data_IF_097228236971
#
_entry.id   IF_097228236971
#
_cell.length_a   1.000
_cell.length_b   1.000
_cell.length_c   1.000
_cell.angle_alpha   90.00
_cell.angle_beta   90.00
_cell.angle_gamma   90.00
#
_symmetry.space_group_name_H-M   'P 1'
#
loop_
_entity.id
_entity.type
_entity.pdbx_description
1 polymer ?
#
# COMPACT_ATOMS: atom_id res chain seq x y z
N UNK A 1 -10.64 -17.73 -23.54
CA UNK A 1 -10.99 -16.60 -24.30
C UNK A 1 -10.93 -15.72 -23.59
N UNK A 2 -10.10 -14.37 -23.29
CA UNK A 2 -10.17 -13.48 -22.22
C UNK A 2 -11.06 -12.40 -22.75
N UNK A 3 -12.50 -12.33 -21.91
CA UNK A 3 -13.53 -11.77 -22.17
C UNK A 3 -13.18 -10.01 -21.72
N UNK A 4 -13.53 -9.46 -22.69
CA UNK A 4 -13.32 -8.34 -22.12
C UNK A 4 -14.31 -7.79 -20.99
N UNK A 5 -13.49 -6.62 -19.69
CA UNK A 5 -14.28 -5.99 -19.23
C UNK A 5 -14.33 -4.74 -18.48
N UNK A 6 -15.20 -3.83 -19.60
CA UNK A 6 -15.38 -2.62 -19.73
C UNK A 6 -15.49 -2.04 -18.24
N UNK A 7 -14.62 -1.18 -17.45
CA UNK A 7 -15.15 -0.17 -16.37
C UNK A 7 -16.64 0.30 -16.73
N UNK A 8 -17.56 -0.02 -15.58
CA UNK A 8 -18.59 1.13 -16.27
C UNK A 8 -18.87 1.80 -14.82
N UNK A 9 -18.52 0.70 -13.63
CA UNK A 9 -18.90 1.43 -12.19
C UNK A 9 -17.56 1.10 -11.34
N UNK A 10 -16.99 2.36 -11.21
CA UNK A 10 -16.06 2.70 -10.14
C UNK A 10 -16.32 3.16 -8.39
N UNK A 11 -15.95 2.24 -7.46
CA UNK A 11 -16.02 2.69 -5.69
C UNK A 11 -15.06 3.61 -5.37
N UNK A 12 -15.10 4.29 -5.17
CA UNK A 12 -13.61 5.40 -4.77
C UNK A 12 -13.68 5.58 -3.12
N UNK A 13 -12.63 5.29 -2.50
CA UNK A 13 -12.83 5.43 -0.93
C UNK A 13 -11.61 5.52 -0.89
N UNK A 14 -10.45 6.15 -0.79
CA UNK A 14 -9.57 6.96 -0.37
C UNK A 14 -9.16 7.63 0.65
N UNK A 15 -7.98 7.33 1.74
CA UNK A 15 -7.74 8.52 2.67
C UNK A 15 -6.78 9.48 2.28
N UNK A 16 -5.44 9.46 1.76
CA UNK A 16 -4.72 9.74 0.56
C UNK A 16 -5.77 10.79 -0.73
N UNK A 17 -5.71 11.85 -0.54
CA UNK A 17 -6.59 12.46 -1.98
C UNK A 17 -5.67 13.17 -3.36
N UNK A 18 -4.62 12.59 -3.14
CA UNK A 18 -3.95 12.83 -4.31
C UNK A 18 -3.90 12.39 -5.14
N UNK A 19 -4.18 13.32 -6.58
CA UNK A 19 -4.20 12.75 -7.39
C UNK A 19 -5.78 12.45 -7.83
N UNK A 20 -6.69 12.26 -6.80
CA UNK A 20 -7.96 11.42 -7.50
C UNK A 20 -9.28 11.85 -8.04
N UNK A 21 -9.18 13.60 -7.94
CA UNK A 21 -10.08 14.21 -8.02
C UNK A 21 -9.88 14.00 -10.24
N UNK A 22 -8.58 14.21 -10.54
CA UNK A 22 -8.42 14.25 -11.57
C UNK A 22 -8.16 12.50 -12.42
N UNK A 23 -8.31 11.95 -11.82
CA UNK A 23 -8.79 10.39 -11.88
C UNK A 23 -9.75 9.65 -11.79
N UNK A 24 -10.90 10.71 -10.59
CA UNK A 24 -12.28 10.46 -11.12
C UNK A 24 -12.98 11.17 -12.38
N UNK A 25 -12.42 12.53 -12.84
CA UNK A 25 -12.75 12.99 -14.17
C UNK A 25 -12.26 12.31 -15.19
N UNK A 26 -11.09 11.49 -15.27
CA UNK A 26 -11.06 10.94 -16.02
C UNK A 26 -11.82 9.24 -16.53
N UNK A 27 -12.35 8.99 -15.70
CA UNK A 27 -12.87 7.98 -15.34
C UNK A 27 -14.64 8.50 -15.48
N UNK A 28 -15.37 9.59 -15.32
CA UNK A 28 -16.07 9.89 -15.60
C UNK A 28 -16.26 10.38 -17.11
N UNK A 29 -15.22 11.05 -17.44
CA UNK A 29 -15.07 10.95 -19.26
C UNK A 29 -15.13 10.29 -19.95
N UNK A 30 -14.99 8.56 -19.51
CA UNK A 30 -15.45 7.15 -19.99
C UNK A 30 -16.51 6.58 -19.77
N UNK A 31 -17.03 7.54 -19.35
CA UNK A 31 -18.99 7.32 -18.71
C UNK A 31 -18.59 5.83 -17.60
N UNK A 32 -17.80 6.30 -17.13
CA UNK A 32 -17.72 5.09 -16.04
C UNK A 32 -18.66 5.73 -14.90
N UNK A 33 -19.67 4.99 -13.88
CA UNK A 33 -20.18 5.63 -12.69
C UNK A 33 -19.17 5.75 -11.63
N UNK A 34 -19.92 6.15 -10.76
CA UNK A 34 -18.80 7.36 -9.86
C UNK A 34 -19.77 6.47 -8.21
N UNK A 35 -19.20 6.05 -7.81
CA UNK A 35 -20.13 5.60 -6.32
C UNK A 35 -18.77 5.94 -5.24
N UNK A 36 -18.83 6.59 -4.29
CA UNK A 36 -18.22 7.39 -3.67
C UNK A 36 -18.27 6.97 -1.72
N UNK A 37 -17.43 7.61 -0.63
CA UNK A 37 -18.18 7.30 0.75
C UNK A 37 -17.27 8.81 1.21
N UNK A 38 -18.32 9.49 1.81
CA UNK A 38 -17.42 10.30 3.00
C UNK A 38 -17.00 11.26 2.21
N UNK A 39 -15.77 11.79 2.99
CA UNK A 39 -14.98 13.46 2.58
C UNK A 39 -14.26 12.70 0.83
N UNK A 40 -14.53 11.38 0.43
CA UNK A 40 -13.86 11.31 -0.89
C UNK A 40 -15.40 11.98 -1.62
N UNK A 41 -16.52 11.37 -1.20
CA UNK A 41 -17.57 11.74 -2.04
C UNK A 41 -17.95 13.29 -2.41
N UNK A 42 -17.35 13.55 -0.53
CA UNK A 42 -18.09 15.70 -1.02
C UNK A 42 -16.82 16.14 -1.82
N UNK A 43 -15.09 15.87 -1.87
CA UNK A 43 -14.70 16.53 -2.48
C UNK A 43 -14.94 15.95 -4.46
N UNK A 44 -15.30 15.05 -4.51
CA UNK A 44 -15.55 14.69 -5.84
C UNK A 44 -16.70 15.70 -6.29
N UNK A 45 -18.06 15.37 -5.62
CA UNK A 45 -19.32 16.67 -5.65
C UNK A 45 -18.71 17.96 -5.59
N UNK A 46 -17.15 18.35 -4.79
CA UNK A 46 -17.03 19.69 -4.92
C UNK A 46 -16.33 20.10 -5.90
N UNK A 47 -15.73 19.14 -7.01
CA UNK A 47 -15.09 19.89 -8.26
C UNK A 47 -16.42 19.03 -9.40
N UNK A 48 -17.49 19.38 -9.23
CA UNK A 48 -18.61 19.24 -10.12
C UNK A 48 -18.54 18.11 -10.57
N UNK A 49 -18.41 16.90 -10.41
CA UNK A 49 -18.80 15.02 -10.58
C UNK A 49 -19.55 14.74 -10.22
N UNK A 50 -20.74 14.22 -10.90
CA UNK A 50 -21.77 13.57 -10.56
C UNK A 50 -21.24 12.27 -9.74
N UNK A 51 -21.48 12.08 -8.20
CA UNK A 51 -21.23 10.53 -7.99
C UNK A 51 -22.33 10.32 -6.83
N UNK A 52 -22.32 9.30 -6.56
CA UNK A 52 -23.64 9.04 -5.94
C UNK A 52 -23.20 8.43 -4.39
N UNK A 53 -23.56 8.29 -3.25
CA UNK A 53 -22.70 8.36 -1.93
C UNK A 53 -23.35 6.67 -1.84
N UNK A 54 -22.36 6.12 -1.70
CA UNK A 54 -22.64 4.64 -0.70
C UNK A 54 -23.92 4.46 0.05
N UNK A 55 -24.02 5.59 0.73
CA UNK A 55 -25.76 5.31 1.30
C UNK A 55 -26.91 5.61 0.79
N UNK A 56 -26.63 6.37 -0.48
CA UNK A 56 -28.03 6.32 -1.30
C UNK A 56 -27.76 5.24 -1.99
N UNK A 57 -26.54 4.69 -2.91
CA UNK A 57 -26.58 3.28 -2.96
C UNK A 57 -27.32 2.19 -2.37
N UNK A 58 -27.02 1.90 -1.37
CA UNK A 58 -27.17 0.90 0.18
C UNK A 58 -28.54 1.11 0.00
N UNK A 59 -29.19 2.64 0.24
CA UNK A 59 -30.48 2.76 1.13
C UNK A 59 -29.91 2.49 2.77
N UNK A 60 -29.13 2.62 3.27
CA UNK A 60 -29.13 2.38 4.51
C UNK A 60 -28.11 3.55 4.94
N UNK A 61 -28.38 4.36 6.26
CA UNK A 61 -27.84 5.43 6.50
C UNK A 61 -26.67 5.27 7.06
N UNK A 62 -25.76 6.20 7.27
CA UNK A 62 -24.47 6.12 8.02
C UNK A 62 -24.04 5.89 9.73
N UNK A 63 -23.89 5.18 10.46
CA UNK A 63 -23.86 4.63 11.56
C UNK A 63 -22.63 4.53 12.36
N UNK A 64 -22.83 4.39 13.29
CA UNK A 64 -21.48 4.10 14.32
C UNK A 64 -20.43 4.79 13.81
N UNK A 65 -20.45 6.08 13.64
CA UNK A 65 -19.43 6.73 12.98
C UNK A 65 -18.87 6.49 12.16
N UNK A 66 -19.77 5.61 10.96
CA UNK A 66 -19.09 5.72 9.88
C UNK A 66 -18.55 3.96 9.73
N UNK A 67 -18.27 3.91 10.80
CA UNK A 67 -17.81 2.33 10.65
C UNK A 67 -17.98 1.34 10.28
N UNK A 68 -19.27 1.06 9.91
CA UNK A 68 -19.97 -0.32 8.96
C UNK A 68 -20.75 0.61 7.53
N UNK A 69 -20.33 1.40 7.17
CA UNK A 69 -20.81 2.12 6.14
C UNK A 69 -20.78 1.36 4.51
N UNK A 70 -19.66 0.88 4.52
CA UNK A 70 -19.36 -0.04 3.46
C UNK A 70 -19.32 -1.74 3.68
N UNK A 71 -19.73 -2.31 4.71
CA UNK A 71 -19.97 -3.59 5.65
C UNK A 71 -21.57 -4.31 4.77
N UNK A 72 -21.93 -3.66 3.62
CA UNK A 72 -23.42 -4.46 3.02
C UNK A 72 -22.95 -4.97 1.93
N UNK A 73 -24.33 -5.59 1.91
CA UNK A 73 -24.41 -6.53 0.85
C UNK A 73 -24.41 -6.45 -0.77
N UNK A 74 -24.76 -4.84 -0.70
CA UNK A 74 -25.34 -4.61 -2.22
C UNK A 74 -23.35 -3.63 -2.64
N UNK A 75 -22.81 -3.70 -1.84
CA UNK A 75 -21.21 -3.31 -2.38
C UNK A 75 -20.98 -4.40 -2.69
N UNK A 76 -20.78 -5.35 -1.14
CA UNK A 76 -19.82 -6.46 -1.47
C UNK A 76 -20.13 -7.12 -2.50
N UNK A 77 -21.92 -7.75 -2.63
CA UNK A 77 -22.57 -8.60 -3.79
C UNK A 77 -21.94 -7.54 -5.22
N UNK A 78 -21.80 -6.41 -5.48
CA UNK A 78 -21.52 -5.91 -6.63
C UNK A 78 -19.95 -6.58 -6.96
N UNK A 79 -18.92 -6.42 -6.00
CA UNK A 79 -17.74 -6.61 -6.20
C UNK A 79 -17.38 -7.77 -6.05
N UNK A 80 -17.95 -8.93 -5.53
CA UNK A 80 -17.73 -10.41 -5.60
C UNK A 80 -18.59 -11.43 -6.46
N UNK A 81 -19.54 -10.44 -6.89
CA UNK A 81 -20.47 -11.28 -7.93
C UNK A 81 -20.26 -11.55 -9.27
N UNK A 82 -19.83 -12.72 -9.14
CA UNK A 82 -19.01 -13.67 -10.34
C UNK A 82 -20.37 -13.50 -11.77
N UNK A 83 -19.69 -12.79 -12.38
CA UNK A 83 -20.89 -11.84 -13.83
C UNK A 83 -21.64 -13.26 -14.48
N UNK A 84 -20.23 -14.12 -14.64
CA UNK A 84 -20.85 -15.40 -15.62
C UNK A 84 -21.58 -16.52 -14.71
N UNK A 85 -21.99 -16.47 -13.24
CA UNK A 85 -22.90 -17.14 -12.70
C UNK A 85 -23.61 -16.86 -11.34
N UNK A 86 -23.08 -15.55 -10.89
CA UNK A 86 -24.08 -14.69 -10.16
C UNK A 86 -25.06 -14.00 -11.01
N UNK A 87 -24.93 -13.31 -12.17
CA UNK A 87 -26.23 -12.29 -12.55
C UNK A 87 -27.62 -12.31 -12.26
N UNK A 88 -27.75 -13.38 -12.47
CA UNK A 88 -29.59 -13.70 -12.32
C UNK A 88 -29.75 -13.62 -10.41
N UNK A 89 -29.18 -14.19 -9.30
CA UNK A 89 -29.23 -13.18 -8.41
C UNK A 89 -28.83 -11.77 -8.25
N UNK A 90 -27.97 -11.24 -8.47
CA UNK A 90 -27.47 -9.99 -8.46
C UNK A 90 -28.67 -9.27 -8.77
N UNK A 91 -29.15 -9.39 -10.03
CA UNK A 91 -30.03 -8.98 -10.71
C UNK A 91 -31.58 -8.70 -9.57
N UNK A 92 -31.72 -9.72 -9.09
CA UNK A 92 -32.71 -10.34 -8.29
C UNK A 92 -33.05 -9.38 -6.92
N UNK A 93 -31.54 -9.22 -6.64
CA UNK A 93 -31.86 -8.17 -5.15
C UNK A 93 -31.40 -6.89 -5.52
N UNK A 94 -31.18 -6.51 -7.24
CA UNK A 94 -31.05 -5.13 -7.36
C UNK A 94 -29.56 -4.75 -7.41
N UNK A 95 -28.46 -5.79 -7.24
CA UNK A 95 -27.22 -5.75 -6.87
C UNK A 95 -26.79 -5.08 -7.95
N UNK A 96 -26.02 -4.31 -8.62
CA UNK A 96 -25.52 -3.77 -9.24
C UNK A 96 -23.85 -4.50 -9.24
N UNK A 97 -23.44 -4.57 -10.83
CA UNK A 97 -21.45 -4.87 -10.79
C UNK A 97 -20.72 -3.59 -10.79
N UNK A 98 -19.95 -3.72 -9.69
CA UNK A 98 -18.44 -2.57 -9.35
C UNK A 98 -16.93 -3.34 -9.73
N UNK A 99 -16.77 -2.68 -11.34
CA UNK A 99 -16.16 -3.13 -11.73
C UNK A 99 -14.47 -2.80 -11.73
N UNK A 100 -14.61 -1.48 -11.04
CA UNK A 100 -13.28 -1.05 -10.65
C UNK A 100 -13.21 -0.49 -9.07
N UNK A 101 -12.81 -0.80 -7.76
CA UNK A 101 -12.59 -0.05 -6.44
C UNK A 101 -11.26 0.32 -5.99
N UNK A 102 -11.04 1.62 -6.02
CA UNK A 102 -10.36 2.32 -5.56
C UNK A 102 -10.14 3.17 -3.94
N UNK A 103 -9.18 2.15 -3.56
CA UNK A 103 -9.40 2.35 -1.73
C UNK A 103 -7.72 2.14 -1.35
N UNK A 104 -7.39 3.58 -0.68
CA UNK A 104 -5.65 3.45 -0.11
C UNK A 104 -6.35 3.78 1.74
N UNK A 105 -5.61 2.90 2.18
CA UNK A 105 -5.96 2.47 3.67
C UNK A 105 -5.50 3.63 4.40
N UNK A 106 -6.22 4.14 5.81
CA UNK A 106 -5.48 5.05 6.80
C UNK A 106 -4.40 4.53 6.91
N UNK A 107 -3.40 5.68 6.95
CA UNK A 107 -2.02 5.72 7.82
C UNK A 107 -2.20 4.99 8.97
N UNK A 108 -2.65 4.10 9.19
CA UNK A 108 -2.10 3.39 10.85
C UNK A 108 -0.83 3.57 11.13
N UNK A 109 0.30 3.60 10.70
CA UNK A 109 1.52 3.48 10.77
C UNK A 109 1.84 5.37 11.13
N UNK A 110 1.07 6.64 10.51
CA UNK A 110 0.88 7.52 10.98
C UNK A 110 0.32 8.32 12.40
N UNK A 111 -0.68 7.29 12.74
CA UNK A 111 -1.30 7.56 13.66
C UNK A 111 -0.52 7.40 14.46
N UNK A 112 -0.01 6.00 15.06
CA UNK A 112 0.70 5.45 15.97
C UNK A 112 2.13 6.02 16.39
N UNK A 113 2.42 6.57 15.29
CA UNK A 113 3.72 7.13 14.68
C UNK A 113 3.75 8.55 15.72
N UNK A 114 2.73 8.88 16.03
CA UNK A 114 2.17 10.43 16.98
C UNK A 114 2.67 10.20 18.36
N UNK A 115 3.28 11.09 19.23
CA UNK A 115 3.83 10.96 20.63
C UNK A 115 2.84 10.74 21.80
N UNK A 116 1.49 11.58 21.22
CA UNK A 116 0.25 11.55 22.06
C UNK A 116 -0.80 10.23 21.73
N UNK A 117 -0.36 9.56 20.86
CA UNK A 117 -1.17 8.59 20.42
C UNK A 117 -1.55 7.51 21.57
N UNK A 118 -3.10 7.54 22.33
CA UNK A 118 -3.63 6.65 23.16
C UNK A 118 -3.88 5.21 22.27
N UNK A 119 -4.22 4.07 23.17
CA UNK A 119 -3.98 3.32 22.74
C UNK A 119 -5.65 2.68 22.24
N UNK A 120 -6.35 3.64 22.76
CA UNK A 120 -7.97 3.55 22.43
C UNK A 120 -8.00 4.76 20.71
N UNK A 121 -6.97 5.79 20.75
CA UNK A 121 -6.94 6.21 19.52
C UNK A 121 -6.22 5.16 18.18
N UNK A 122 -5.03 4.69 18.61
CA UNK A 122 -4.80 3.31 17.89
C UNK A 122 -5.50 2.69 17.38
N UNK A 123 -6.98 1.91 18.15
CA UNK A 123 -7.86 0.83 18.18
C UNK A 123 -8.83 1.79 17.40
N UNK A 124 -9.28 3.17 17.45
CA UNK A 124 -9.88 3.52 16.55
C UNK A 124 -9.68 3.66 15.11
N UNK A 125 -8.69 4.15 14.74
CA UNK A 125 -7.59 4.31 13.36
C UNK A 125 -7.93 3.05 12.89
N UNK A 126 -8.00 1.64 13.41
CA UNK A 126 -8.64 0.63 13.09
C UNK A 126 -9.04 0.54 11.67
N UNK A 127 -8.93 0.45 10.35
CA UNK A 127 -9.83 0.27 9.11
C UNK A 127 -10.17 -0.63 9.29
N UNK A 128 -11.56 -1.72 9.39
CA UNK A 128 -12.36 -2.82 8.80
C UNK A 128 -12.98 -2.66 7.15
N UNK A 129 -13.56 -1.59 7.14
CA UNK A 129 -14.21 -1.58 5.61
C UNK A 129 -13.46 -1.17 4.38
N UNK A 130 -12.26 -0.83 4.25
CA UNK A 130 -11.55 -0.48 3.53
C UNK A 130 -10.48 -2.14 3.48
N UNK A 131 -9.97 -2.97 4.17
CA UNK A 131 -9.25 -3.89 3.79
C UNK A 131 -10.06 -4.79 3.52
N UNK A 132 -11.50 -5.28 3.87
CA UNK A 132 -12.71 -5.77 3.55
C UNK A 132 -13.09 -5.35 1.85
N UNK A 133 -13.07 -4.51 1.54
CA UNK A 133 -13.27 -4.16 0.10
C UNK A 133 -11.97 -3.89 -0.94
N UNK A 134 -10.48 -4.07 -0.55
CA UNK A 134 -9.59 -4.21 -0.91
C UNK A 134 -9.57 -6.10 -0.93
N UNK A 135 -9.67 -6.62 -0.24
CA UNK A 135 -9.26 -8.06 -0.36
C UNK A 135 -10.84 -8.81 -1.08
N UNK A 136 -12.29 -7.84 -1.35
CA UNK A 136 -13.17 -8.60 -1.95
C UNK A 136 -12.66 -8.48 -3.29
N UNK A 137 -12.45 -7.37 -3.81
CA UNK A 137 -11.91 -6.70 -5.26
C UNK A 137 -11.09 -7.61 -5.65
N UNK A 138 -9.53 -7.79 -5.07
CA UNK A 138 -8.41 -8.99 -5.50
C UNK A 138 -9.05 -10.09 -5.85
N UNK A 139 -9.78 -10.52 -4.58
CA UNK A 139 -10.30 -12.10 -4.39
C UNK A 139 -10.99 -12.26 -6.19
N UNK A 140 -11.68 -11.30 -6.73
CA UNK A 140 -12.58 -11.08 -7.60
C UNK A 140 -11.68 -10.76 -9.64
N UNK A 141 -10.59 -10.70 -9.12
CA UNK A 141 -9.42 -9.37 -10.01
C UNK A 141 -9.93 -10.27 -11.79
N UNK A 142 -10.86 -11.33 -11.82
CA UNK A 142 -11.21 -12.19 -13.06
C UNK A 142 -12.46 -10.76 -13.72
N UNK A 143 -13.32 -10.38 -12.46
CA UNK A 143 -14.03 -9.15 -12.95
C UNK A 143 -14.28 -8.11 -12.57
N UNK A 144 -12.75 -7.56 -11.59
CA UNK A 144 -13.31 -6.27 -11.01
C UNK A 144 -11.42 -5.94 -10.78
N UNK A 145 -11.41 -4.38 -10.83
CA UNK A 145 -9.83 -4.03 -11.07
C UNK A 145 -9.69 -3.54 -9.47
N UNK A 146 -8.88 -3.59 -8.78
CA UNK A 146 -8.53 -2.97 -7.46
C UNK A 146 -7.26 -2.17 -7.45
N UNK A 147 -7.81 -0.77 -7.23
CA UNK A 147 -6.25 0.18 -7.18
C UNK A 147 -6.09 0.66 -5.57
N UNK A 148 -4.74 0.49 -5.14
CA UNK A 148 -4.41 1.11 -4.03
C UNK A 148 -3.52 2.02 -4.24
N UNK A 149 -2.78 2.35 -5.11
CA UNK A 149 -1.55 2.89 -5.18
C UNK A 149 -2.17 4.43 -6.42
N UNK A 150 -1.69 5.63 -5.60
CA UNK A 150 -2.45 6.90 -6.37
C UNK A 150 -1.24 6.49 -7.76
N UNK A 151 -0.19 5.97 -7.95
CA UNK A 151 0.61 5.82 -8.83
C UNK A 151 0.56 5.28 -9.92
N UNK A 152 -0.73 4.42 -9.74
CA UNK A 152 -1.12 3.28 -11.07
C UNK A 152 -1.67 4.04 -11.58
N UNK A 153 -2.31 5.56 -11.48
CA UNK A 153 -3.95 6.26 -11.93
C UNK A 153 -3.45 6.36 -13.20
N UNK A 154 -2.54 6.96 -13.87
CA UNK A 154 -2.21 7.04 -14.89
C UNK A 154 -2.49 6.14 -15.99
N UNK A 155 -1.07 4.74 -15.65
CA UNK A 155 -1.45 3.80 -16.44
C UNK A 155 -2.72 3.08 -16.37
N UNK A 156 -3.19 3.05 -16.07
CA UNK A 156 -4.85 2.90 -15.39
C UNK A 156 -5.65 3.35 -16.78
N UNK A 157 -5.84 4.55 -16.52
CA UNK A 157 -6.37 5.19 -17.56
C UNK A 157 -5.72 5.35 -19.06
N UNK A 158 -4.54 5.35 -19.50
CA UNK A 158 -3.96 4.89 -20.39
C UNK A 158 -4.23 3.46 -21.22
N UNK A 159 -4.46 2.42 -20.24
CA UNK A 159 -4.84 0.64 -20.74
C UNK A 159 -6.50 0.85 -20.96
N UNK A 160 -7.02 1.71 -20.25
CA UNK A 160 -8.15 1.69 -20.54
C UNK A 160 -8.50 2.71 -22.43
N UNK A 161 -7.73 3.33 -22.15
CA UNK A 161 -8.08 4.20 -23.35
C UNK A 161 -7.52 3.03 -24.83
N UNK A 162 -6.35 2.53 -24.19
CA UNK A 162 -5.83 1.39 -25.30
C UNK A 162 -7.11 0.02 -25.65
N UNK A 163 -7.46 -0.09 -24.51
CA UNK A 163 -8.44 -1.45 -24.50
C UNK A 163 -10.37 -1.30 -24.21
N UNK A 164 -10.51 -0.31 -24.45
CA UNK A 164 -12.24 0.35 -25.32
C UNK A 164 -12.68 0.50 -23.55
N UNK A 165 -11.98 1.09 -22.86
CA UNK A 165 -12.82 1.20 -21.21
C UNK A 165 -12.24 -0.21 -20.54
N UNK A 166 -11.77 -1.07 -20.86
CA UNK A 166 -11.05 -1.94 -19.85
C UNK A 166 -9.94 -2.48 -19.39
N UNK A 167 -9.40 -2.82 -18.73
CA UNK A 167 -7.91 -3.43 -18.54
C UNK A 167 -7.61 -5.01 -19.06
N UNK A 168 -6.56 -5.33 -18.99
CA UNK A 168 -6.32 -6.70 -19.13
C UNK A 168 -6.45 -7.54 -18.22
N UNK A 169 -6.75 -8.77 -18.45
CA UNK A 169 -6.60 -9.90 -17.23
C UNK A 169 -4.99 -9.70 -16.31
N UNK A 170 -4.31 -9.57 -16.98
CA UNK A 170 -2.94 -9.75 -16.81
C UNK A 170 -2.60 -8.24 -15.39
N UNK A 171 -3.16 -6.96 -16.09
CA UNK A 171 -3.11 -5.84 -15.50
C UNK A 171 -4.06 -6.19 -14.04
N UNK A 172 -5.35 -6.40 -13.79
CA UNK A 172 -6.35 -6.89 -12.81
C UNK A 172 -5.57 -7.39 -11.75
N UNK A 173 -5.31 -8.71 -12.57
CA UNK A 173 -4.15 -9.58 -11.49
C UNK A 173 -3.16 -9.35 -10.68
N UNK A 174 -2.35 -8.26 -11.39
CA UNK A 174 -1.01 -7.84 -10.88
C UNK A 174 -1.46 -6.78 -9.91
N UNK A 175 -2.67 -6.04 -9.98
CA UNK A 175 -3.74 -4.96 -9.42
C UNK A 175 -3.51 -5.50 -7.93
N UNK A 176 -4.31 -6.53 -8.24
CA UNK A 176 -5.26 -7.76 -6.68
C UNK A 176 -3.45 -7.98 -6.24
N UNK A 177 -2.50 -8.78 -6.66
CA UNK A 177 -1.56 -9.06 -6.11
C UNK A 177 -0.66 -7.80 -5.24
N UNK A 178 -0.77 -6.34 -5.92
CA UNK A 178 -0.70 -5.24 -4.86
C UNK A 178 -1.41 -5.18 -3.89
N UNK A 179 -2.74 -5.25 -3.87
CA UNK A 179 -3.64 -5.42 -3.32
C UNK A 179 -3.89 -5.95 -1.67
N UNK A 180 -3.37 -7.55 -2.25
CA UNK A 180 -2.84 -8.46 -1.02
C UNK A 180 -1.54 -8.08 -0.54
N UNK A 181 -0.46 -7.40 -1.14
CA UNK A 181 0.80 -7.38 -0.09
C UNK A 181 -0.10 -5.96 0.94
N UNK A 182 -0.59 -5.16 0.17
CA UNK A 182 -0.92 -3.71 0.71
C UNK A 182 -1.64 -4.00 1.60
N UNK A 183 -2.43 -5.21 1.99
CA UNK A 183 -3.14 -5.79 2.99
C UNK A 183 -2.48 -6.28 4.25
N UNK A 184 -1.45 -7.17 4.10
CA UNK A 184 -0.49 -7.90 4.30
C UNK A 184 0.35 -6.89 5.16
N UNK A 185 0.80 -5.94 4.59
CA UNK A 185 1.72 -4.89 5.06
C UNK A 185 0.82 -4.37 6.63
N UNK A 186 -0.38 -3.68 5.95
CA UNK A 186 -1.45 -3.38 7.02
C UNK A 186 -1.71 -3.91 8.09
N UNK A 187 -1.85 -5.30 8.08
CA UNK A 187 -2.11 -6.19 9.62
C UNK A 187 -1.04 -6.06 10.01
N UNK A 188 0.09 -6.17 9.41
CA UNK A 188 1.57 -6.25 10.10
C UNK A 188 1.72 -5.24 11.04
N UNK A 189 1.12 -4.37 10.60
CA UNK A 189 1.67 -2.66 11.50
C UNK A 189 0.92 -2.93 12.44
N UNK A 190 -0.72 -2.80 12.19
CA UNK A 190 -1.51 -3.50 13.62
C UNK A 190 -0.71 -4.68 14.68
N UNK A 191 -0.29 -5.56 14.11
CA UNK A 191 -0.01 -6.71 14.46
C UNK A 191 1.28 -6.47 15.57
N UNK A 192 2.22 -5.90 15.20
CA UNK A 192 3.48 -4.98 15.30
C UNK A 192 2.93 -4.19 16.65
N UNK A 193 2.25 -3.35 16.46
CA UNK A 193 1.80 -1.99 17.65
C UNK A 193 1.56 -2.93 18.66
N UNK A 194 0.41 -3.24 18.47
CA UNK A 194 -0.02 -4.06 19.81
C UNK A 194 1.00 -5.32 20.20
N UNK A 195 0.80 -6.11 19.27
CA UNK A 195 2.05 -7.17 20.07
C UNK A 195 3.51 -6.48 21.07
N UNK A 196 4.14 -4.91 20.67
CA UNK A 196 4.68 -4.39 21.51
C UNK A 196 4.21 -4.40 22.85
N UNK A 197 2.79 -4.31 23.41
CA UNK A 197 2.51 -4.23 24.24
C UNK A 197 1.85 -5.11 25.14
N UNK A 198 2.01 -6.33 24.69
CA UNK A 198 2.24 -7.85 25.43
C UNK A 198 3.05 -8.18 25.71
N UNK A 199 3.13 -9.38 26.65
CA UNK A 199 4.18 -9.96 27.37
C UNK A 199 4.65 -11.27 26.53
N UNK A 200 5.87 -11.24 25.96
CA UNK A 200 6.34 -12.00 24.80
C UNK A 200 5.95 -13.32 25.61
N UNK A 201 5.86 -14.41 24.39
CA UNK A 201 5.80 -15.88 24.85
C UNK A 201 6.87 -16.64 25.55
N UNK A 202 8.21 -15.97 25.14
CA UNK A 202 9.23 -16.40 26.03
C UNK A 202 9.81 -15.50 26.42
N UNK A 203 10.89 -15.42 27.75
CA UNK A 203 11.47 -14.66 28.37
C UNK A 203 11.06 -13.91 29.37
N UNK A 204 10.85 -12.79 30.07
CA UNK A 204 10.11 -12.06 31.18
C UNK A 204 8.75 -11.66 30.52
N UNK A 205 7.87 -12.70 31.17
CA UNK A 205 6.34 -12.92 31.24
C UNK A 205 5.71 -11.92 31.98
N UNK A 206 6.31 -11.09 32.68
CA UNK A 206 5.70 -10.13 33.32
C UNK A 206 6.09 -8.70 32.89
N UNK A 207 6.77 -7.90 31.63
CA UNK A 207 6.67 -7.12 31.43
C UNK A 207 6.18 -6.67 29.61
N UNK A 208 5.63 -6.17 29.15
CA UNK A 208 5.42 -5.78 27.90
C UNK A 208 6.59 -6.30 26.75
N UNK A 209 6.69 -6.87 25.79
CA UNK A 209 7.08 -7.78 24.64
C UNK A 209 8.77 -6.80 24.80
N UNK A 210 8.63 -5.10 25.00
CA UNK A 210 9.77 -4.63 24.90
C UNK A 210 10.80 -4.16 24.05
N UNK A 211 12.19 -5.54 23.98
CA UNK A 211 13.02 -5.37 23.58
C UNK A 211 12.91 -6.29 21.94
N UNK A 212 11.98 -7.23 21.83
CA UNK A 212 11.84 -7.84 20.85
C UNK A 212 10.56 -8.36 20.72
N UNK A 213 9.93 -8.35 19.80
CA UNK A 213 8.60 -8.67 19.48
C UNK A 213 8.50 -10.09 19.54
N UNK A 214 6.78 -10.31 20.05
CA UNK A 214 6.27 -12.00 19.93
C UNK A 214 6.64 -12.50 18.44
N UNK A 215 5.94 -11.41 17.62
CA UNK A 215 5.84 -11.73 16.35
C UNK A 215 6.45 -11.10 15.75
N UNK A 216 7.66 -11.60 14.66
CA UNK A 216 8.61 -10.28 13.96
C UNK A 216 7.68 -10.57 12.32
N UNK A 217 6.99 -9.71 12.16
CA UNK A 217 6.30 -9.11 10.56
C UNK A 217 7.06 -8.29 10.36
N UNK A 218 8.01 -8.36 8.91
CA UNK A 218 8.69 -7.95 8.11
C UNK A 218 7.89 -7.61 6.80
N UNK A 219 7.76 -6.19 6.15
CA UNK A 219 7.24 -5.66 5.11
C UNK A 219 8.71 -5.16 4.14
N UNK A 220 8.83 -6.10 3.23
CA UNK A 220 9.75 -5.34 2.91
C UNK A 220 9.61 -5.36 0.98
N UNK A 221 10.14 -4.41 0.03
CA UNK A 221 9.81 -3.74 -1.10
C UNK A 221 11.28 -3.96 -2.01
N UNK A 222 11.35 -4.69 -3.02
CA UNK A 222 11.88 -4.87 -3.59
C UNK A 222 12.70 -3.76 -4.41
N UNK A 223 14.12 -2.69 -4.26
CA UNK A 223 14.35 -2.10 -4.75
C UNK A 223 15.11 -2.35 -6.22
N UNK A 224 16.05 -3.22 -6.25
CA UNK A 224 16.42 -3.33 -7.54
C UNK A 224 17.31 -5.02 -7.19
N UNK A 225 17.52 -5.69 -8.58
CA UNK A 225 18.18 -6.66 -8.50
C UNK A 225 20.07 -6.75 -8.47
N UNK A 226 20.78 -7.35 -7.51
CA UNK A 226 21.84 -7.34 -7.52
C UNK A 226 22.76 -8.33 -8.73
N UNK A 227 23.51 -7.78 -9.10
CA UNK A 227 24.23 -8.27 -10.05
C UNK A 227 24.98 -10.03 -9.81
N UNK A 228 24.91 -10.37 -8.64
CA UNK A 228 25.14 -11.53 -7.65
C UNK A 228 25.18 -11.43 -6.79
N UNK A 229 24.85 -12.51 -5.74
CA UNK A 229 25.09 -12.23 -4.68
C UNK A 229 27.06 -12.25 -3.94
N UNK A 230 27.29 -12.69 -2.85
CA UNK A 230 28.75 -12.13 -2.56
C UNK A 230 29.44 -12.55 -3.41
N UNK A 231 29.43 -13.51 -3.71
CA UNK A 231 30.43 -14.73 -5.04
C UNK A 231 29.38 -14.48 -6.29
N UNK A 232 29.61 -14.81 -7.60
CA UNK A 232 29.10 -14.64 -8.84
C UNK A 232 28.59 -15.58 -9.27
N UNK A 233 28.46 -17.08 -8.53
CA UNK A 233 27.68 -17.83 -8.77
C UNK A 233 25.94 -18.04 -7.65
N UNK A 234 26.02 -16.82 -7.23
CA UNK A 234 24.61 -16.67 -5.98
C UNK A 234 24.50 -15.61 -6.92
N UNK A 235 23.03 -15.97 -6.63
CA UNK A 235 21.49 -14.65 -7.12
C UNK A 235 21.49 -13.49 -5.77
N UNK A 236 21.28 -12.45 -6.03
CA UNK A 236 20.39 -11.78 -4.66
C UNK A 236 19.64 -10.80 -5.37
N UNK A 237 19.18 -10.23 -4.67
CA UNK A 237 18.71 -8.80 -4.55
C UNK A 237 18.23 -8.20 -3.27
N UNK A 238 17.98 -6.40 -3.81
CA UNK A 238 17.96 -5.38 -2.40
C UNK A 238 16.65 -5.10 -1.97
N UNK A 239 16.13 -5.39 -0.99
CA UNK A 239 15.08 -4.83 -0.59
C UNK A 239 15.19 -3.82 -0.10
N UNK A 240 14.20 -2.92 0.43
CA UNK A 240 14.25 -1.73 1.91
C UNK A 240 12.40 -1.94 2.09
N UNK A 241 12.65 -1.21 3.58
CA UNK A 241 11.45 -0.79 4.11
C UNK A 241 11.05 0.60 3.76
N UNK A 242 9.70 0.86 3.66
CA UNK A 242 8.47 1.59 3.97
C UNK A 242 7.70 2.33 4.37
N UNK A 243 7.75 3.56 4.90
CA UNK A 243 8.44 4.47 4.81
C UNK A 243 9.94 4.66 5.26
N UNK A 244 11.12 5.29 4.14
CA UNK A 244 12.27 5.91 4.75
C UNK A 244 12.61 6.38 6.04
N UNK A 245 12.84 6.07 7.16
CA UNK A 245 12.59 7.46 8.14
C UNK A 245 14.05 8.02 8.48
N UNK A 246 15.23 7.40 7.99
CA UNK A 246 16.50 7.94 8.00
C UNK A 246 17.60 7.88 6.94
N UNK A 247 18.52 8.75 6.97
CA UNK A 247 19.53 8.39 6.04
C UNK A 247 20.60 7.74 6.08
N UNK A 248 20.57 6.31 4.88
CA UNK A 248 20.93 4.99 5.17
C UNK A 248 21.64 5.03 3.70
N UNK A 249 21.73 3.86 3.59
CA UNK A 249 21.83 2.76 2.03
C UNK A 249 21.05 2.64 1.59
N UNK A 250 19.89 2.47 2.03
CA UNK A 250 18.35 2.26 1.85
C UNK A 250 17.96 3.25 0.88
N UNK A 251 18.34 4.60 1.46
CA UNK A 251 17.88 5.52 0.67
C UNK A 251 18.71 6.26 0.11
N UNK A 252 20.07 5.72 -0.42
CA UNK A 252 21.04 6.18 -1.33
C UNK A 252 20.28 6.23 -2.35
N UNK A 253 20.66 7.65 -3.51
CA UNK A 253 20.68 7.75 -5.31
C UNK A 253 21.95 7.67 -5.69
N UNK A 254 22.14 6.46 -6.50
CA UNK A 254 23.51 6.73 -7.55
C UNK A 254 23.32 7.26 -8.49
N UNK A 255 24.71 8.30 -8.56
CA UNK A 255 24.68 9.43 -9.53
C UNK A 255 25.82 9.32 -10.27
N UNK A 256 26.31 8.19 -10.55
CA UNK A 256 27.35 7.48 -11.15
C UNK A 256 27.30 6.01 -11.43
N UNK A 257 28.27 5.77 -12.61
CA UNK A 257 29.18 4.26 -12.14
C UNK A 257 27.89 3.21 -12.56
N UNK A 258 28.80 1.87 -12.10
CA UNK A 258 28.04 0.54 -12.46
C UNK A 258 26.97 0.07 -11.98
N UNK A 259 25.89 -0.57 -11.71
CA UNK A 259 25.32 -1.22 -11.12
C UNK A 259 26.27 -1.71 -9.89
N UNK A 260 25.23 -1.44 -8.38
CA UNK A 260 26.25 -1.98 -7.05
C UNK A 260 25.94 -3.40 -7.09
N UNK A 261 27.21 -4.29 -6.56
CA UNK A 261 26.98 -5.89 -6.44
C UNK A 261 26.45 -5.87 -4.38
N UNK A 262 26.52 -6.80 -4.83
CA UNK A 262 26.22 -6.94 -3.18
C UNK A 262 26.85 -6.74 -2.06
N UNK A 263 28.16 -6.63 -2.59
CA UNK A 263 29.45 -6.07 -1.52
C UNK A 263 29.65 -4.42 -1.27
N UNK A 264 28.72 -4.14 -2.56
CA UNK A 264 29.36 -2.80 -2.69
C UNK A 264 28.60 -2.19 -1.99
N UNK A 265 26.91 -2.90 -1.60
CA UNK A 265 26.02 -2.24 -0.47
C UNK A 265 26.48 -2.60 0.53
N UNK A 266 26.99 -3.78 0.76
CA UNK A 266 27.58 -4.02 2.11
C UNK A 266 28.59 -3.31 2.79
N UNK A 267 29.76 -2.85 2.11
CA UNK A 267 30.86 -2.11 2.10
C UNK A 267 30.21 -0.69 2.34
N UNK A 268 29.34 -0.03 1.79
CA UNK A 268 29.03 1.09 1.68
C UNK A 268 28.37 1.66 2.85
N UNK A 269 27.18 0.33 3.57
CA UNK A 269 26.66 0.04 4.28
C UNK A 269 27.91 0.38 6.30
N UNK A 270 28.30 -0.48 5.46
CA UNK A 270 29.55 -0.06 6.92
C UNK A 270 30.03 1.03 6.95
N UNK A 271 30.70 1.76 5.56
CA UNK A 271 31.63 2.72 5.45
C UNK A 271 30.49 3.81 6.39
N UNK A 272 29.43 3.54 6.08
CA UNK A 272 28.40 5.11 6.23
C UNK A 272 28.07 5.25 7.74
N UNK A 273 27.79 3.70 8.18
CA UNK A 273 27.62 3.62 9.56
C UNK A 273 28.31 3.90 10.56
N UNK A 274 29.87 3.89 10.26
CA UNK A 274 31.21 4.05 10.46
C UNK A 274 31.23 5.50 10.83
N UNK A 275 31.29 6.22 9.65
CA UNK A 275 31.73 7.30 9.91
C UNK A 275 30.40 8.65 10.64
N UNK A 276 28.92 7.94 10.37
CA UNK A 276 27.66 8.48 10.94
C UNK A 276 27.95 8.24 12.81
N UNK A 277 29.16 7.62 13.03
CA UNK A 277 29.60 7.76 14.83
C UNK A 277 30.15 8.63 14.98
N UNK A 278 30.93 9.51 14.30
CA UNK A 278 31.70 10.88 14.43
C UNK A 278 30.93 12.22 14.56
N UNK A 279 30.86 13.44 15.28
CA UNK A 279 30.23 14.51 15.22
C UNK A 279 31.23 15.39 14.24
N UNK A 280 32.63 15.10 14.33
CA UNK A 280 33.77 16.11 13.20
C UNK A 280 33.79 15.27 11.85
N UNK A 281 34.23 16.44 11.01
CA UNK A 281 34.25 15.83 9.79
C UNK A 281 35.67 14.80 9.29
N UNK A 282 34.83 13.37 9.34
CA UNK A 282 35.51 12.22 9.26
C UNK A 282 35.42 11.52 7.86
N UNK A 283 36.36 10.73 7.58
CA UNK A 283 36.70 10.02 6.60
C UNK A 283 36.75 8.54 6.98
N UNK A 284 36.12 7.75 5.94
CA UNK A 284 35.96 6.12 6.70
C UNK A 284 36.17 5.59 5.14
N UNK A 285 37.36 4.78 5.14
CA UNK A 285 37.52 3.72 3.96
C UNK A 285 37.49 2.46 4.65
N UNK A 286 36.22 1.52 3.60
CA UNK A 286 35.98 0.17 4.14
C UNK A 286 36.67 -0.61 3.06
N UNK A 287 36.87 -1.95 3.21
CA UNK A 287 37.34 -3.50 2.19
C UNK A 287 36.76 -4.47 2.90
N UNK A 288 35.41 -5.15 2.19
CA UNK A 288 35.06 -6.64 3.08
C UNK A 288 34.43 -6.39 4.48
N UNK A 289 33.69 -5.45 4.13
CA UNK A 289 33.39 -4.98 5.80
C UNK A 289 34.05 -4.38 7.07
N UNK A 290 35.39 -4.10 6.42
CA UNK A 290 36.36 -4.11 7.24
C UNK A 290 36.87 -2.87 6.95
N UNK A 291 36.74 -1.60 7.92
CA UNK A 291 38.02 -0.30 8.11
C UNK A 291 38.94 -0.63 7.51
N UNK A 292 40.05 0.18 6.46
CA UNK A 292 41.27 0.02 5.95
C UNK A 292 41.92 1.15 6.55
N UNK A 293 40.96 2.51 7.28
CA UNK A 293 41.42 3.60 7.19
C UNK A 293 40.57 4.52 8.07
N UNK A 294 40.51 5.08 9.09
CA UNK A 294 39.71 6.08 9.50
C UNK A 294 40.08 7.28 9.87
N UNK A 295 39.86 8.48 9.85
CA UNK A 295 40.78 10.03 10.11
C UNK A 295 39.59 10.43 10.49
N UNK A 296 39.95 11.63 11.54
CA UNK A 296 39.29 12.67 11.59
C UNK A 296 40.17 14.35 11.02
N UNK A 297 39.45 15.19 10.53
CA UNK A 297 40.09 16.10 10.16
C UNK A 297 39.22 17.69 10.38
N UNK A 298 39.86 18.80 10.38
CA UNK A 298 38.92 19.89 10.68
C UNK A 298 38.00 20.41 9.73
N UNK A 299 38.05 20.18 8.56
CA UNK A 299 37.08 20.23 7.39
C UNK A 299 37.26 18.98 6.38
N UNK A 300 36.26 18.87 5.16
CA UNK A 300 36.22 17.44 4.62
C UNK A 300 37.19 18.17 2.81
N UNK A 301 37.90 19.04 3.59
CA UNK A 301 38.56 19.70 1.87
C UNK A 301 40.27 20.26 1.97
#
# INVERSE_FOLDING_TARGET
>A
MQHSRPVRRALLSVSDKSGIVEFAQALHLRGVELLSTGGTARLLSQAGLPVTEVSDYTGFPEMMDGRVKTLHPKVHGGILGRRDRDAAVMQQHGIQPIDMVVVNLYPFAQTVARPDCSQEDAVENIDIGGPTMVRSAAKNHNDVAIVVNNGDFENIIAEMDAHHGALTQATRFDLAIKAFEHTAAYDSMIANYFGSLVAPYHGDIHSPSGRFPRTLNLNLVKKQDMRYGENGHQQAAFYIEEPQVEACIATAQQLQGKALSYNNIADTDAALECVKSFTEPACVIVKHANPCGVALGDDLF
#
